data_IF_676949334592
#
_entry.id   IF_676949334592
#
_cell.length_a   1.000
_cell.length_b   1.000
_cell.length_c   1.000
_cell.angle_alpha   90.00
_cell.angle_beta   90.00
_cell.angle_gamma   90.00
#
_symmetry.space_group_name_H-M   'P 1'
#
loop_
_entity.id
_entity.type
_entity.pdbx_description
1 polymer ?
#
# COMPACT_ATOMS: atom_id res chain seq x y z
N UNK A 1 1.40 4.09 5.58
CA UNK A 1 1.20 5.45 5.14
C UNK A 1 0.37 6.31 5.77
N UNK A 2 0.42 6.51 6.91
CA UNK A 2 0.03 7.79 8.10
C UNK A 2 0.54 9.09 7.42
N UNK A 3 1.17 9.18 6.54
CA UNK A 3 1.96 10.19 5.82
C UNK A 3 1.26 11.01 5.15
N UNK A 4 0.27 9.85 4.53
CA UNK A 4 -0.43 10.60 3.30
C UNK A 4 -1.57 10.09 3.78
N UNK A 5 -2.41 10.73 4.61
CA UNK A 5 -3.39 10.30 5.11
C UNK A 5 -4.26 11.81 4.77
N UNK A 6 -3.50 13.21 4.34
CA UNK A 6 -3.92 14.46 4.03
C UNK A 6 -3.90 14.39 2.52
N UNK A 7 -4.68 15.00 1.73
CA UNK A 7 -5.38 14.79 0.44
C UNK A 7 -3.73 15.86 -0.11
N UNK A 8 -3.38 16.50 0.50
CA UNK A 8 -2.05 17.60 -0.06
C UNK A 8 -0.88 16.90 0.55
N UNK A 9 -0.49 15.94 1.49
CA UNK A 9 0.13 14.83 0.83
C UNK A 9 0.46 13.86 -0.22
N UNK A 10 -0.85 13.53 -0.85
CA UNK A 10 -0.94 12.63 -1.72
C UNK A 10 -0.69 13.12 -2.91
N UNK A 11 -0.22 14.46 -3.25
CA UNK A 11 0.28 15.21 -3.85
C UNK A 11 1.98 15.45 -3.84
N UNK A 12 2.25 14.81 -3.25
CA UNK A 12 4.02 14.87 -3.03
C UNK A 12 4.86 13.43 -3.82
N UNK A 13 3.12 12.53 -3.43
CA UNK A 13 3.88 11.11 -4.00
C UNK A 13 3.51 10.72 -5.68
N UNK A 14 3.34 11.96 -6.00
CA UNK A 14 3.14 12.09 -7.75
C UNK A 14 3.52 13.49 -7.95
N UNK A 15 4.24 14.57 -7.06
CA UNK A 15 4.07 15.50 -7.53
C UNK A 15 3.24 16.81 -8.00
N UNK A 16 3.05 17.86 -7.10
CA UNK A 16 2.43 18.58 -7.26
C UNK A 16 2.00 18.97 -8.58
N UNK A 17 1.05 19.40 -8.67
CA UNK A 17 0.21 20.22 -9.95
C UNK A 17 0.83 21.41 -10.43
N UNK A 18 1.09 21.89 -11.55
CA UNK A 18 1.68 23.60 -12.02
C UNK A 18 0.49 24.81 -11.10
N UNK A 19 1.72 25.93 -10.29
CA UNK A 19 1.19 25.99 -9.54
C UNK A 19 1.07 26.08 -8.28
N UNK A 20 1.53 24.98 -7.63
CA UNK A 20 1.34 24.53 -6.24
C UNK A 20 3.10 24.43 -5.84
N UNK A 21 3.14 24.10 -4.24
CA UNK A 21 4.62 24.69 -3.67
C UNK A 21 5.16 23.11 -4.27
N UNK A 22 6.10 22.63 -4.66
CA UNK A 22 6.82 21.64 -4.71
C UNK A 22 6.43 21.32 -6.13
N UNK A 23 5.92 21.97 -7.06
CA UNK A 23 5.80 21.60 -8.74
C UNK A 23 7.24 20.76 -9.05
N UNK A 24 8.30 22.01 -8.64
CA UNK A 24 9.66 21.61 -9.21
C UNK A 24 10.10 20.12 -8.56
N UNK A 25 9.83 19.97 -7.57
CA UNK A 25 9.89 18.51 -6.58
C UNK A 25 9.11 17.40 -7.47
N UNK A 26 9.65 16.65 -8.74
CA UNK A 26 8.84 15.48 -9.00
C UNK A 26 8.30 14.53 -7.83
N UNK A 27 6.73 13.67 -8.20
CA UNK A 27 6.46 12.91 -6.86
C UNK A 27 7.78 11.57 -6.37
N UNK A 28 7.45 11.42 -5.38
CA UNK A 28 8.53 10.70 -4.81
C UNK A 28 8.68 9.04 -5.26
N UNK A 29 7.62 9.08 -5.20
CA UNK A 29 7.13 7.46 -5.73
C UNK A 29 7.58 7.77 -7.46
N UNK A 30 7.06 8.28 -8.54
CA UNK A 30 8.01 7.93 -9.61
C UNK A 30 9.04 8.72 -9.95
N UNK A 31 9.85 9.85 -8.99
CA UNK A 31 11.06 9.82 -9.18
C UNK A 31 11.85 8.72 -8.54
N UNK A 32 11.87 8.08 -7.72
CA UNK A 32 12.48 6.73 -7.23
C UNK A 32 12.59 6.12 -8.62
N UNK A 33 11.50 5.46 -9.06
CA UNK A 33 11.01 4.58 -10.09
C UNK A 33 11.59 5.06 -11.31
N UNK A 34 11.93 6.02 -11.96
CA UNK A 34 12.62 6.70 -12.63
C UNK A 34 14.11 6.35 -13.01
N UNK A 35 14.68 6.91 -11.32
CA UNK A 35 16.08 6.89 -11.33
C UNK A 35 16.23 5.23 -11.08
N UNK A 36 15.18 4.36 -10.32
CA UNK A 36 16.03 2.95 -10.12
C UNK A 36 14.75 2.50 -10.94
N UNK A 37 14.50 1.42 -12.11
CA UNK A 37 13.38 1.19 -12.42
C UNK A 37 13.23 -0.29 -12.39
N UNK A 38 14.44 -1.22 -11.88
CA UNK A 38 14.53 -2.61 -11.49
C UNK A 38 14.33 -2.38 -10.22
N UNK A 39 13.20 -2.27 -9.15
CA UNK A 39 12.90 -1.69 -7.37
C UNK A 39 11.93 -2.40 -7.00
N UNK A 40 12.32 -2.36 -5.67
CA UNK A 40 10.59 -3.25 -4.77
C UNK A 40 10.23 -1.83 -4.38
N UNK A 41 8.79 -2.01 -3.93
CA UNK A 41 7.97 -1.12 -3.51
C UNK A 41 7.19 -1.31 -2.78
N UNK A 42 7.76 -1.30 -0.98
CA UNK A 42 6.85 -1.79 -0.01
C UNK A 42 5.44 -0.24 0.46
N UNK A 43 4.54 -0.53 -0.14
CA UNK A 43 3.77 0.29 0.85
C UNK A 43 2.83 -0.40 2.33
N UNK A 44 3.28 0.24 3.09
CA UNK A 44 2.63 -0.51 4.87
C UNK A 44 1.94 0.35 5.00
N UNK A 45 0.76 -0.69 5.65
CA UNK A 45 -0.10 -0.09 6.02
C UNK A 45 -1.16 0.98 4.88
N UNK A 46 -1.27 0.25 3.89
CA UNK A 46 -2.35 0.67 3.14
C UNK A 46 -3.49 1.63 2.86
N UNK A 47 -4.28 0.48 4.19
CA UNK A 47 -5.68 1.15 4.52
C UNK A 47 -5.62 2.21 5.35
N UNK A 48 -4.60 3.12 5.84
CA UNK A 48 -4.28 4.44 6.66
C UNK A 48 -4.18 5.61 5.59
N UNK A 49 -4.12 5.19 4.14
CA UNK A 49 -3.92 6.24 3.34
C UNK A 49 -5.19 6.60 2.38
N UNK A 50 -5.08 7.99 2.43
CA UNK A 50 -6.75 8.82 1.43
C UNK A 50 -6.86 7.77 0.33
N UNK A 51 -7.78 7.91 0.19
CA UNK A 51 -8.22 6.59 -0.68
C UNK A 51 -7.91 7.32 -2.69
N UNK A 52 -7.69 8.83 -2.47
CA UNK A 52 -6.57 8.84 -4.12
C UNK A 52 -5.52 8.42 -4.21
N UNK A 53 -4.69 7.47 -3.45
CA UNK A 53 -3.86 6.77 -3.02
C UNK A 53 -3.92 5.25 -4.12
N UNK A 54 -5.34 4.86 -4.05
CA UNK A 54 -5.47 3.84 -4.78
C UNK A 54 -5.75 4.26 -5.62
N UNK A 55 -6.43 5.48 -6.40
CA UNK A 55 -6.59 5.44 -7.56
C UNK A 55 -4.93 5.84 -8.20
N UNK A 56 -4.13 6.28 -7.41
CA UNK A 56 -2.68 6.26 -8.88
C UNK A 56 -2.37 4.60 -8.40
N UNK A 57 -2.49 4.19 -7.53
CA UNK A 57 -1.79 2.24 -7.59
C UNK A 57 -2.74 2.03 -8.82
N UNK A 58 -3.93 1.95 -8.73
CA UNK A 58 -4.55 1.00 -9.61
C UNK A 58 -4.26 1.56 -11.40
N UNK A 59 -4.11 2.68 -11.40
CA UNK A 59 -3.23 3.38 -12.61
C UNK A 59 -2.11 2.53 -13.12
N UNK A 60 -1.01 2.53 -12.12
CA UNK A 60 -0.18 1.68 -11.85
C UNK A 60 -0.24 -0.31 -12.09
N UNK A 61 -1.15 -0.62 -11.17
CA UNK A 61 -1.02 -1.91 -11.39
C UNK A 61 -2.05 -2.43 -13.08
N UNK A 62 -2.96 -1.48 -13.24
CA UNK A 62 -3.62 -1.61 -14.45
C UNK A 62 -2.44 -1.41 -16.26
N UNK A 63 -1.89 -0.14 -16.13
CA UNK A 63 -1.28 0.26 -17.39
C UNK A 63 0.56 -0.08 -17.32
N UNK A 64 0.88 -0.28 -16.03
CA UNK A 64 2.53 -0.35 -15.65
C UNK A 64 2.72 0.62 -15.59
N UNK A 65 1.90 1.86 -15.76
CA UNK A 65 2.99 3.09 -16.27
C UNK A 65 2.01 4.48 -14.94
N UNK A 66 2.51 5.21 -14.97
CA UNK A 66 2.12 6.50 -14.09
C UNK A 66 2.39 7.80 -14.31
N UNK A 67 1.62 8.71 -14.72
CA UNK A 67 1.87 10.22 -15.36
C UNK A 67 2.20 11.12 -13.94
N UNK A 68 3.20 11.66 -14.20
CA UNK A 68 3.65 13.13 -12.84
C UNK A 68 2.32 14.14 -12.71
N UNK A 69 2.50 15.29 -11.63
CA UNK A 69 1.85 16.21 -12.15
C UNK A 69 2.76 17.30 -13.09
N UNK A 70 3.89 16.50 -13.82
CA UNK A 70 4.49 17.56 -14.54
C UNK A 70 4.32 16.78 -15.98
N UNK A 71 3.58 15.94 -16.27
CA UNK A 71 2.79 15.56 -17.39
C UNK A 71 4.05 14.38 -17.93
N UNK A 72 5.08 14.01 -17.26
CA UNK A 72 6.23 12.82 -17.19
C UNK A 72 5.40 11.87 -16.90
N UNK A 73 5.17 10.82 -17.85
CA UNK A 73 4.66 9.18 -18.01
C UNK A 73 6.31 8.25 -17.49
N UNK A 74 6.45 7.74 -15.98
CA UNK A 74 7.26 6.52 -15.69
C UNK A 74 6.78 5.36 -15.84
N UNK A 75 7.83 4.26 -15.99
CA UNK A 75 7.25 2.98 -16.44
C UNK A 75 7.64 2.04 -15.39
N UNK A 76 6.23 1.34 -14.71
CA UNK A 76 6.76 0.42 -13.60
C UNK A 76 6.49 -0.63 -13.57
N UNK A 77 6.73 -1.66 -14.99
CA UNK A 77 6.00 -2.97 -15.66
C UNK A 77 7.63 -3.89 -14.85
N UNK A 78 8.77 -2.96 -14.92
CA UNK A 78 10.09 -3.74 -13.77
C UNK A 78 9.94 -3.80 -12.34
N UNK A 79 8.96 -3.07 -11.92
CA UNK A 79 8.93 -2.91 -10.31
C UNK A 79 8.07 -3.54 -9.95
N UNK A 80 8.54 -4.11 -8.81
CA UNK A 80 7.48 -5.09 -7.46
C UNK A 80 6.72 -4.29 -6.79
N UNK A 81 5.53 -3.79 -6.75
CA UNK A 81 4.84 -2.99 -5.54
C UNK A 81 4.44 -4.23 -4.29
N UNK A 82 4.48 -4.56 -3.51
CA UNK A 82 4.62 -4.89 -1.70
C UNK A 82 3.77 -4.01 -1.44
N UNK A 83 2.03 -4.36 -1.05
CA UNK A 83 0.91 -4.18 -0.52
C UNK A 83 1.09 -4.64 1.19
N UNK A 84 1.13 -4.33 2.20
CA UNK A 84 0.40 -4.79 3.86
C UNK A 84 -0.37 -3.88 3.90
N UNK A 85 -1.65 -4.50 4.68
CA UNK A 85 -2.59 -4.14 5.64
C UNK A 85 -2.83 -4.74 6.51
N UNK A 86 -3.25 -4.27 7.75
CA UNK A 86 -3.35 -4.65 9.06
C UNK A 86 -5.07 -4.71 9.51
N UNK A 87 -5.60 -4.64 8.30
CA UNK A 87 -6.98 -4.63 8.37
C UNK A 87 -7.69 -6.43 8.55
N UNK A 88 -6.92 -7.31 7.98
CA UNK A 88 -7.17 -8.96 7.92
C UNK A 88 -6.77 -9.43 9.36
N UNK A 89 -6.06 -8.69 10.73
CA UNK A 89 -5.59 -8.85 11.51
C UNK A 89 -6.60 -9.77 12.64
N UNK A 90 -7.84 -9.20 13.00
CA UNK A 90 -9.02 -9.87 13.89
C UNK A 90 -9.45 -10.91 13.19
N UNK A 91 -9.76 -11.22 12.07
CA UNK A 91 -9.83 -12.25 11.24
C UNK A 91 -9.13 -13.17 11.24
N UNK A 92 -7.92 -13.20 11.26
CA UNK A 92 -6.65 -13.97 11.46
C UNK A 92 -6.92 -14.75 12.42
N UNK A 93 -6.69 -13.49 13.43
CA UNK A 93 -6.84 -14.57 14.50
C UNK A 93 -7.80 -15.40 15.04
N UNK A 94 -9.04 -14.84 14.82
CA UNK A 94 -10.39 -15.22 14.79
C UNK A 94 -10.31 -16.84 14.13
N UNK A 95 -10.03 -16.68 13.09
CA UNK A 95 -9.91 -18.12 12.32
C UNK A 95 -8.37 -19.12 12.49
N UNK A 96 -7.61 -18.62 13.04
CA UNK A 96 -6.50 -19.19 13.84
C UNK A 96 -6.81 -19.33 15.30
N UNK A 97 -8.39 -19.29 15.83
CA UNK A 97 -8.38 -20.12 16.95
C UNK A 97 -9.83 -21.03 16.37
N UNK A 98 -10.16 -20.74 15.42
CA UNK A 98 -11.33 -21.49 15.11
C UNK A 98 -10.37 -22.91 14.28
N UNK A 99 -9.62 -22.69 13.25
CA UNK A 99 -8.82 -23.65 12.60
C UNK A 99 -8.57 -24.74 13.53
N UNK A 100 -7.84 -24.28 14.88
CA UNK A 100 -6.82 -24.58 15.65
C UNK A 100 -6.85 -24.19 17.45
N UNK A 101 -8.04 -24.60 17.53
CA UNK A 101 -7.39 -25.14 19.60
C UNK A 101 -9.48 -25.50 20.02
N UNK A 102 -9.80 -26.72 19.85
CA UNK A 102 -10.54 -27.59 20.61
C UNK A 102 -10.09 -29.43 20.62
N UNK A 103 -8.85 -29.04 21.39
CA UNK A 103 -8.84 -30.38 21.53
C UNK A 103 -7.66 -30.25 22.88
N UNK A 104 -8.70 -29.63 23.86
CA UNK A 104 -8.61 -30.11 24.82
C UNK A 104 -10.04 -30.41 26.25
N UNK A 105 -11.20 -30.61 25.91
CA UNK A 105 -12.28 -30.56 27.43
C UNK A 105 -13.10 -31.77 26.86
N UNK A 106 -12.21 -33.23 26.71
CA UNK A 106 -13.06 -34.15 27.20
C UNK A 106 -12.36 -34.95 27.70
N UNK A 107 -11.70 -34.82 28.67
CA UNK A 107 -11.15 -36.10 29.28
C UNK A 107 -10.80 -36.24 30.84
N UNK A 108 -11.70 -36.21 31.46
CA UNK A 108 -11.55 -35.41 32.75
C UNK A 108 -12.75 -35.99 34.17
N UNK A 109 -13.71 -36.72 33.76
CA UNK A 109 -14.53 -37.13 35.05
C UNK A 109 -15.69 -38.55 34.71
N UNK A 110 -13.96 -39.50 34.61
CA UNK A 110 -14.65 -41.20 34.80
C UNK A 110 -13.64 -41.50 35.89
N UNK A 111 -13.27 -40.76 37.28
CA UNK A 111 -12.86 -42.22 38.05
C UNK A 111 -13.69 -42.07 39.29
N UNK A 112 -13.85 -43.41 39.36
CA UNK A 112 -14.73 -44.14 40.29
C UNK A 112 -14.78 -43.83 41.77
#
# INVERSE_FOLDING_TARGET
MSEFMEKHSVSRLVGAPPGYVGYEEGGYLTEAVRRRPYSVILLDEVEKAHPDVFNILLQVLDDGRLTDGQGRTVDFRNTVVIMTSNLGSDLIQERFWRTGLRSDERDGAGCS
#
